data_IF_522834094981
#
_entry.id   IF_522834094981
#
_cell.length_a   1.000
_cell.length_b   1.000
_cell.length_c   1.000
_cell.angle_alpha   90.00
_cell.angle_beta   90.00
_cell.angle_gamma   90.00
#
_symmetry.space_group_name_H-M   'P 1'
#
loop_
_entity.id
_entity.type
_entity.pdbx_description
1 polymer ?
#
# COMPACT_ATOMS: atom_id res chain seq x y z
N UNK A 1 15.34 -16.28 -3.29
CA UNK A 1 16.14 -14.60 -4.07
C UNK A 1 15.36 -14.70 -5.84
N UNK A 2 16.37 -15.88 -6.12
CA UNK A 2 15.99 -15.81 -7.88
C UNK A 2 14.72 -16.05 -8.11
N UNK A 3 13.69 -17.12 -7.31
CA UNK A 3 11.95 -16.64 -8.00
C UNK A 3 11.61 -14.98 -7.70
N UNK A 4 12.31 -14.57 -6.80
CA UNK A 4 11.40 -13.18 -6.39
C UNK A 4 11.88 -12.09 -7.64
N UNK A 5 13.38 -12.22 -7.95
CA UNK A 5 14.05 -11.41 -9.17
C UNK A 5 13.54 -12.13 -10.37
N UNK A 6 12.93 -13.28 -10.84
CA UNK A 6 12.84 -13.86 -12.05
C UNK A 6 11.72 -12.47 -12.56
N UNK A 7 11.79 -11.59 -13.45
CA UNK A 7 10.81 -10.87 -14.18
C UNK A 7 10.88 -9.58 -13.57
N UNK A 8 11.75 -9.05 -12.11
CA UNK A 8 12.04 -7.91 -12.00
C UNK A 8 12.87 -7.08 -12.73
N UNK A 9 12.85 -6.36 -13.60
CA UNK A 9 13.70 -5.55 -14.08
C UNK A 9 14.33 -3.80 -13.47
N UNK A 10 12.87 -3.64 -12.53
CA UNK A 10 12.78 -2.26 -12.09
C UNK A 10 12.78 -2.42 -10.79
N UNK A 11 13.68 -1.49 -9.68
CA UNK A 11 13.21 -1.41 -8.63
C UNK A 11 13.46 -0.27 -7.71
N UNK A 12 11.87 0.58 -7.63
CA UNK A 12 11.43 2.12 -7.61
C UNK A 12 11.36 2.21 -5.76
N UNK A 13 11.57 3.23 -5.35
CA UNK A 13 11.13 3.49 -3.96
C UNK A 13 9.61 4.00 -4.13
N UNK A 14 9.38 3.48 -2.72
CA UNK A 14 7.92 3.83 -2.69
C UNK A 14 6.98 4.97 -2.69
N UNK A 15 6.12 4.66 -3.70
CA UNK A 15 5.66 6.30 -3.68
C UNK A 15 4.26 5.35 -3.39
N UNK A 16 3.33 5.93 -2.28
CA UNK A 16 1.78 5.69 -2.22
C UNK A 16 0.58 6.02 -3.63
N UNK A 17 1.35 6.67 -4.40
CA UNK A 17 0.43 6.75 -5.68
C UNK A 17 0.79 5.97 -6.95
N UNK A 18 2.35 5.43 -6.65
CA UNK A 18 2.58 4.51 -7.80
C UNK A 18 2.21 2.63 -7.64
N UNK A 19 1.31 2.09 -8.56
CA UNK A 19 1.22 0.73 -8.35
C UNK A 19 2.17 -0.11 -9.67
N UNK A 20 3.21 -0.38 -9.11
CA UNK A 20 3.91 -1.10 -9.90
C UNK A 20 3.67 -2.18 -11.38
N UNK A 21 4.39 -2.16 -12.01
CA UNK A 21 4.10 -3.09 -13.50
C UNK A 21 4.73 -4.37 -12.95
N UNK A 22 4.52 -4.99 -14.02
CA UNK A 22 4.81 -6.55 -13.65
C UNK A 22 6.28 -6.90 -13.32
N UNK A 23 7.10 -6.31 -14.07
CA UNK A 23 8.46 -6.49 -14.04
C UNK A 23 9.50 -4.94 -12.95
N UNK A 24 8.60 -4.28 -12.36
CA UNK A 24 8.33 -3.49 -11.05
C UNK A 24 8.43 -4.35 -9.90
N UNK A 25 9.27 -3.62 -8.96
CA UNK A 25 9.11 -3.97 -7.46
C UNK A 25 9.27 -2.94 -6.97
N UNK A 26 9.17 -3.24 -5.50
CA UNK A 26 9.14 -1.64 -4.46
C UNK A 26 9.96 -1.88 -3.56
N UNK A 27 10.77 -0.72 -3.37
CA UNK A 27 11.81 -1.01 -1.97
C UNK A 27 10.83 -0.11 -1.20
N UNK A 28 10.83 -0.24 0.14
CA UNK A 28 10.65 0.73 1.70
C UNK A 28 12.15 0.35 2.28
N UNK A 29 12.80 1.60 1.91
CA UNK A 29 13.93 1.37 3.40
C UNK A 29 13.55 1.89 4.53
N UNK A 30 15.19 1.09 5.43
CA UNK A 30 14.48 1.90 7.22
C UNK A 30 13.25 0.77 7.13
N UNK A 31 12.73 -0.14 7.16
CA UNK A 31 11.77 -0.69 7.39
C UNK A 31 11.62 -0.99 8.73
N UNK A 32 10.52 -0.33 9.37
CA UNK A 32 10.71 -0.18 11.40
C UNK A 32 9.86 -2.08 11.62
N UNK A 33 8.55 -2.42 11.26
CA UNK A 33 7.90 -3.52 11.13
C UNK A 33 8.65 -4.80 11.20
N UNK A 34 9.70 -4.77 11.50
CA UNK A 34 10.52 -6.16 11.08
C UNK A 34 11.34 -6.65 11.97
N UNK A 35 11.38 -6.20 13.12
CA UNK A 35 11.93 -5.95 14.75
C UNK A 35 11.76 -7.77 15.10
N UNK A 36 11.04 -8.38 15.13
CA UNK A 36 10.85 -9.76 15.46
C UNK A 36 11.51 -11.10 14.73
N UNK A 37 11.55 -10.36 13.06
CA UNK A 37 12.17 -11.46 12.19
C UNK A 37 13.58 -10.92 12.32
N UNK A 38 13.93 -9.86 12.58
CA UNK A 38 15.75 -9.76 12.49
C UNK A 38 16.13 -10.64 13.94
N UNK A 39 15.35 -9.97 15.16
CA UNK A 39 15.53 -11.07 16.26
C UNK A 39 15.88 -12.41 16.33
N UNK A 40 14.89 -12.70 15.42
CA UNK A 40 14.91 -14.25 14.87
C UNK A 40 15.71 -15.00 14.28
N UNK A 41 16.51 -13.96 13.42
CA UNK A 41 17.57 -13.73 12.31
C UNK A 41 18.88 -14.18 13.09
N UNK A 42 18.77 -13.00 14.38
CA UNK A 42 20.49 -12.64 14.84
C UNK A 42 20.37 -14.05 16.03
N UNK A 43 19.35 -14.28 16.69
CA UNK A 43 18.90 -15.25 17.85
C UNK A 43 17.98 -16.32 17.47
N UNK A 44 18.41 -17.13 16.71
CA UNK A 44 17.52 -18.15 16.17
C UNK A 44 17.45 -19.09 17.51
N UNK A 45 18.29 -19.45 18.34
CA UNK A 45 18.40 -20.35 19.34
C UNK A 45 17.54 -19.52 20.81
N UNK A 46 16.48 -18.74 21.15
CA UNK A 46 15.43 -18.02 21.15
C UNK A 46 14.15 -18.36 20.83
N UNK A 47 13.57 -18.51 19.49
CA UNK A 47 13.08 -18.29 19.14
C UNK A 47 12.75 -20.11 19.59
N UNK A 48 11.12 -19.42 19.98
CA UNK A 48 10.24 -20.97 20.61
C UNK A 48 9.84 -21.60 18.91
N UNK A 49 10.08 -23.21 19.36
CA UNK A 49 9.75 -24.26 18.23
C UNK A 49 8.67 -24.42 18.52
N UNK A 50 7.87 -24.00 17.05
CA UNK A 50 6.33 -24.69 17.01
C UNK A 50 6.16 -25.98 17.24
N UNK A 51 4.92 -26.01 18.22
CA UNK A 51 4.44 -27.29 18.31
C UNK A 51 2.76 -26.98 17.98
N UNK A 52 2.69 -28.08 17.24
CA UNK A 52 1.08 -28.44 16.66
C UNK A 52 -0.15 -28.52 17.50
N UNK A 53 0.16 -29.14 18.56
CA UNK A 53 -0.60 -29.42 20.09
C UNK A 53 -0.92 -28.27 20.92
N UNK A 54 0.14 -27.24 21.26
CA UNK A 54 0.04 -26.15 21.82
C UNK A 54 0.07 -24.69 21.14
N UNK A 55 0.81 -24.76 19.97
CA UNK A 55 0.24 -23.27 19.12
C UNK A 55 -0.58 -23.71 17.75
N UNK A 56 -1.08 -22.54 18.05
CA UNK A 56 -2.57 -22.34 16.95
C UNK A 56 -1.85 -21.42 15.42
N UNK A 57 -2.17 -21.95 14.31
CA UNK A 57 -1.52 -21.51 13.06
C UNK A 57 -3.02 -20.15 12.86
N UNK A 58 -3.85 -20.36 13.77
CA UNK A 58 -4.87 -18.75 13.47
C UNK A 58 -4.57 -17.64 13.14
N UNK A 59 -3.65 -17.04 13.69
CA UNK A 59 -2.81 -15.83 13.62
C UNK A 59 -1.94 -15.79 12.88
N UNK A 60 -1.34 -16.89 12.33
CA UNK A 60 -0.28 -16.75 11.38
C UNK A 60 -0.21 -15.97 10.08
N UNK A 61 0.04 -15.18 9.47
CA UNK A 61 0.12 -14.46 8.39
C UNK A 61 1.12 -14.82 7.53
N UNK A 62 2.36 -15.33 8.04
CA UNK A 62 3.10 -15.32 7.06
C UNK A 62 4.12 -16.22 7.82
N UNK A 63 5.18 -16.63 6.96
CA UNK A 63 6.13 -17.32 6.98
C UNK A 63 7.36 -17.07 6.14
N UNK A 64 8.64 -17.23 7.22
CA UNK A 64 9.52 -16.37 6.40
C UNK A 64 11.06 -17.29 6.81
N UNK A 65 11.81 -17.23 5.88
CA UNK A 65 13.49 -17.64 5.71
C UNK A 65 14.53 -17.26 6.00
N UNK A 66 14.73 -16.87 7.20
CA UNK A 66 16.07 -16.00 7.56
C UNK A 66 17.28 -16.68 7.16
N UNK A 67 17.82 -15.49 6.92
CA UNK A 67 19.70 -15.94 6.59
C UNK A 67 20.93 -14.61 7.47
N UNK A 68 21.47 -15.14 7.44
CA UNK A 68 22.51 -13.95 8.46
C UNK A 68 24.25 -14.74 7.78
N UNK A 69 24.85 -14.07 7.24
CA UNK A 69 26.39 -14.09 6.79
C UNK A 69 26.80 -12.98 6.29
N UNK A 70 28.12 -12.73 7.00
CA UNK A 70 29.17 -11.85 7.01
C UNK A 70 28.50 -10.32 7.35
N UNK A 71 27.97 -10.16 8.19
CA UNK A 71 26.63 -8.76 8.53
C UNK A 71 25.70 -8.70 7.91
N UNK A 72 25.85 -9.10 6.83
CA UNK A 72 24.49 -9.42 5.92
C UNK A 72 23.14 -10.40 6.44
N UNK A 73 22.05 -9.22 6.34
CA UNK A 73 20.84 -9.60 7.10
C UNK A 73 20.36 -10.09 5.87
N UNK A 74 19.43 -11.34 5.53
CA UNK A 74 18.10 -11.24 4.37
C UNK A 74 16.91 -11.84 5.48
N UNK A 75 15.45 -11.96 4.98
CA UNK A 75 14.58 -12.83 5.37
C UNK A 75 13.81 -12.68 3.62
N UNK A 76 13.49 -13.79 3.29
CA UNK A 76 12.20 -13.82 2.13
C UNK A 76 11.54 -14.44 2.92
N UNK A 77 10.40 -13.76 2.69
CA UNK A 77 9.01 -13.66 3.62
C UNK A 77 8.06 -14.29 2.41
N UNK A 78 7.20 -14.90 2.94
CA UNK A 78 5.94 -15.95 2.15
C UNK A 78 4.55 -15.66 3.23
N UNK A 79 3.50 -15.31 2.12
CA UNK A 79 2.53 -15.06 2.89
C UNK A 79 1.87 -16.50 3.15
N UNK A 80 1.01 -16.70 4.23
CA UNK A 80 0.36 -18.04 4.72
C UNK A 80 -1.07 -18.08 5.28
N UNK A 81 -2.02 -18.83 4.20
CA UNK A 81 -2.81 -19.04 4.69
C UNK A 81 -3.36 -20.40 4.77
N UNK A 82 -4.58 -20.38 5.82
CA UNK A 82 -5.12 -21.66 6.59
C UNK A 82 -5.35 -22.62 5.56
N UNK A 83 -5.57 -22.14 4.15
CA UNK A 83 -6.19 -23.15 3.39
C UNK A 83 -4.77 -24.35 2.93
N UNK A 84 -3.62 -23.89 3.18
CA UNK A 84 -1.71 -24.33 3.02
C UNK A 84 -1.81 -25.49 3.83
N UNK A 85 -2.77 -25.40 5.49
CA UNK A 85 -2.21 -26.35 6.03
C UNK A 85 -3.30 -27.89 5.61
N UNK A 86 -2.66 -29.28 5.34
CA UNK A 86 -2.71 -30.47 5.20
C UNK A 86 -3.02 -30.91 6.31
N UNK A 87 -4.56 -31.29 6.68
CA UNK A 87 -4.73 -32.07 8.38
C UNK A 87 -5.20 -33.35 7.68
N UNK A 88 -4.35 -34.27 8.60
CA UNK A 88 -5.16 -36.12 8.61
C UNK A 88 -6.08 -36.33 8.78
N UNK A 89 -6.80 -35.49 9.37
CA UNK A 89 -8.76 -35.18 9.49
C UNK A 89 -9.41 -34.74 8.19
N UNK A 90 -8.28 -34.55 7.11
CA UNK A 90 -9.01 -34.36 6.10
C UNK A 90 -8.57 -34.96 4.89
N UNK A 91 -9.32 -35.21 3.95
CA UNK A 91 -8.59 -36.16 2.92
C UNK A 91 -8.23 -35.16 2.26
N UNK A 92 -6.71 -35.55 2.54
CA UNK A 92 -5.54 -34.77 1.10
C UNK A 92 -4.72 -35.80 0.54
N UNK A 93 -4.62 -36.18 -0.81
CA UNK A 93 -3.99 -36.69 -1.60
C UNK A 93 -3.09 -35.73 -2.32
N UNK A 94 -1.65 -36.57 -2.42
CA UNK A 94 -0.96 -36.57 -3.65
C UNK A 94 -0.73 -37.42 -4.92
N UNK A 95 -0.76 -36.61 -5.99
CA UNK A 95 -0.26 -37.68 -7.15
C UNK A 95 1.15 -37.69 -7.48
N UNK A 96 1.34 -38.76 -7.41
CA UNK A 96 2.77 -39.14 -7.67
C UNK A 96 3.19 -40.64 -8.40
N UNK A 97 3.59 -40.53 -9.66
CA UNK A 97 3.70 -41.69 -9.99
C UNK A 97 2.98 -42.24 -10.76
N UNK A 98 1.91 -42.01 -11.39
CA UNK A 98 0.23 -41.99 -11.78
C UNK A 98 -0.47 -42.80 -11.13
N UNK A 99 -0.18 -42.58 -9.50
CA UNK A 99 -0.88 -42.82 -8.35
C UNK A 99 -1.32 -41.96 -7.28
N UNK A 100 -2.80 -41.89 -7.23
CA UNK A 100 -2.94 -41.23 -5.68
C UNK A 100 -2.50 -41.81 -4.89
N UNK A 101 -1.80 -41.12 -3.71
CA UNK A 101 -1.52 -41.27 -1.98
C UNK A 101 -2.09 -40.51 -1.42
N UNK A 102 -2.68 -41.01 -0.11
CA UNK A 102 -3.35 -40.72 0.77
C UNK A 102 -2.32 -39.49 1.65
N UNK A 103 -2.35 -38.28 1.98
CA UNK A 103 -1.40 -38.17 3.02
C UNK A 103 -2.22 -38.11 4.55
N UNK A 104 -1.06 -38.68 5.67
CA UNK A 104 -1.26 -39.29 6.57
C UNK A 104 -0.95 -38.58 7.52
N UNK A 105 -0.08 -37.58 7.22
CA UNK A 105 0.22 -36.42 8.35
C UNK A 105 0.22 -35.26 8.34
N UNK A 106 -0.39 -34.45 9.12
CA UNK A 106 -0.44 -33.16 8.75
C UNK A 106 1.16 -31.90 8.56
N UNK A 107 1.06 -31.16 7.44
CA UNK A 107 2.00 -30.81 6.66
C UNK A 107 1.22 -29.51 6.42
N UNK A 108 2.23 -28.94 5.72
CA UNK A 108 1.79 -27.26 5.02
C UNK A 108 2.33 -27.57 3.52
N UNK A 109 1.71 -26.57 2.88
CA UNK A 109 2.21 -26.31 1.52
C UNK A 109 2.84 -25.32 1.61
N UNK A 110 3.88 -24.87 0.47
CA UNK A 110 5.03 -23.91 0.49
C UNK A 110 4.49 -23.84 -1.33
N UNK A 111 4.68 -22.68 -1.84
CA UNK A 111 4.86 -22.46 -3.18
C UNK A 111 5.57 -21.46 -3.12
N UNK A 112 6.15 -21.24 -4.54
CA UNK A 112 7.06 -20.51 -5.17
C UNK A 112 7.37 -18.82 -5.45
N UNK A 113 6.19 -18.57 -4.81
CA UNK A 113 5.91 -17.00 -4.80
C UNK A 113 5.96 -16.55 -3.37
N UNK A 114 7.52 -15.29 -3.23
CA UNK A 114 7.60 -14.40 -1.88
C UNK A 114 6.29 -13.64 -1.95
N UNK A 115 6.40 -13.06 -1.17
CA UNK A 115 5.84 -11.65 -0.68
C UNK A 115 6.03 -10.49 -0.58
N UNK A 116 7.47 -10.78 -0.32
CA UNK A 116 8.70 -9.96 0.62
C UNK A 116 9.94 -10.59 0.42
N UNK A 117 11.25 -9.55 0.25
CA UNK A 117 12.41 -9.87 0.51
C UNK A 117 12.86 -8.57 1.49
N UNK A 118 13.18 -9.14 2.83
CA UNK A 118 13.77 -8.16 3.65
C UNK A 118 15.39 -8.08 3.27
N UNK A 119 15.78 -7.10 3.40
CA UNK A 119 17.26 -7.19 3.15
C UNK A 119 18.03 -5.86 3.66
N UNK A 120 18.99 -6.05 5.09
CA UNK A 120 19.47 -5.07 5.41
C UNK A 120 18.87 -3.63 6.04
N UNK A 121 17.54 -3.86 6.48
CA UNK A 121 16.55 -3.48 6.70
C UNK A 121 15.76 -2.24 5.82
N UNK A 122 15.87 -3.15 4.67
CA UNK A 122 14.90 -2.68 3.62
C UNK A 122 14.12 -3.52 3.34
N UNK A 123 12.72 -2.97 2.96
CA UNK A 123 11.65 -4.23 2.52
C UNK A 123 11.26 -4.37 0.70
N UNK A 124 11.70 -5.03 0.09
CA UNK A 124 11.48 -5.27 -1.40
C UNK A 124 10.15 -6.05 -1.94
N UNK A 125 9.23 -5.49 -2.16
CA UNK A 125 7.82 -6.04 -3.15
C UNK A 125 7.48 -5.84 -3.96
N UNK A 126 5.96 -6.86 -4.95
CA UNK A 126 5.30 -6.36 -5.71
C UNK A 126 4.44 -5.96 -5.51
N UNK A 127 3.44 -6.33 -3.67
CA UNK A 127 2.31 -5.78 -4.44
C UNK A 127 1.75 -5.56 -2.89
N UNK A 128 1.25 -4.15 -2.78
CA UNK A 128 1.37 -3.14 -1.55
C UNK A 128 -0.23 -3.60 -0.99
N UNK A 129 -0.74 -4.38 -1.18
CA UNK A 129 -1.80 -5.10 -0.93
C UNK A 129 -1.54 -6.14 -0.28
N UNK A 130 -0.28 -6.81 -0.84
CA UNK A 130 -0.68 -7.93 0.23
C UNK A 130 0.24 -8.15 1.15
N UNK A 131 1.07 -6.78 0.95
CA UNK A 131 2.25 -6.85 2.15
C UNK A 131 1.83 -5.78 3.49
N UNK A 132 0.41 -5.16 3.38
CA UNK A 132 0.10 -4.83 4.20
C UNK A 132 -1.04 -5.41 5.30
N UNK A 133 -0.86 -7.19 4.36
CA UNK A 133 -1.90 -8.31 5.67
C UNK A 133 -1.00 -8.64 6.30
N UNK A 134 0.46 -8.21 6.44
CA UNK A 134 1.58 -9.10 6.96
C UNK A 134 1.99 -8.02 7.90
N UNK A 135 2.39 -6.65 7.54
CA UNK A 135 3.23 -5.73 8.37
C UNK A 135 2.40 -4.34 8.26
N UNK A 136 2.50 -3.78 9.67
CA UNK A 136 2.02 -2.71 9.49
C UNK A 136 2.67 -1.21 8.56
N UNK A 137 1.67 -0.83 7.38
CA UNK A 137 2.36 -0.04 6.74
C UNK A 137 1.64 1.74 7.11
N UNK A 138 0.93 1.47 8.19
CA UNK A 138 0.31 2.91 8.71
C UNK A 138 1.30 4.34 8.30
N UNK A 139 2.81 4.04 8.52
CA UNK A 139 3.73 4.97 8.61
C UNK A 139 3.78 5.99 7.20
N UNK A 140 3.85 4.42 5.63
CA UNK A 140 4.10 4.90 4.58
C UNK A 140 2.90 5.03 3.69
N UNK A 141 1.56 4.61 4.22
CA UNK A 141 0.29 4.82 3.75
C UNK A 141 -0.29 5.81 4.54
N UNK A 142 -0.31 7.06 4.98
CA UNK A 142 -0.91 7.50 5.93
C UNK A 142 -2.09 8.09 5.52
N UNK A 143 -3.52 7.62 6.54
CA UNK A 143 -4.65 8.35 6.43
C UNK A 143 -4.18 9.82 7.19
N UNK A 144 -4.82 10.98 6.42
CA UNK A 144 -4.82 12.66 7.63
C UNK A 144 -5.20 11.80 8.45
N UNK A 145 -4.18 12.53 9.96
CA UNK A 145 -5.14 12.11 11.01
C UNK A 145 -6.37 13.46 11.36
N UNK A 146 -7.27 13.82 12.67
CA UNK A 146 -8.00 14.41 12.44
C UNK A 146 -7.20 15.82 12.30
N UNK A 147 -6.32 16.58 12.97
CA UNK A 147 -5.45 17.48 13.06
C UNK A 147 -5.28 17.95 11.68
N UNK A 148 -4.78 16.85 10.72
CA UNK A 148 -4.31 17.08 9.31
C UNK A 148 -5.56 17.52 8.84
N UNK A 149 -6.38 17.01 8.78
CA UNK A 149 -8.23 17.67 7.81
C UNK A 149 -8.47 18.50 8.75
N UNK A 150 -7.96 19.02 9.88
CA UNK A 150 -8.52 20.64 10.30
C UNK A 150 -8.01 21.19 9.99
N UNK A 151 -6.18 21.41 9.63
CA UNK A 151 -5.43 21.58 9.08
C UNK A 151 -5.74 22.02 7.25
N UNK A 152 -6.17 21.00 6.62
CA UNK A 152 -6.75 21.19 5.29
C UNK A 152 -8.10 21.86 5.49
N UNK A 153 -9.38 22.02 5.73
CA UNK A 153 -10.12 22.41 6.11
C UNK A 153 -9.48 24.22 6.53
N UNK A 154 -9.03 24.49 7.07
CA UNK A 154 -8.62 25.56 7.68
C UNK A 154 -7.81 26.10 6.70
N UNK A 155 -7.42 25.60 5.95
CA UNK A 155 -6.09 26.15 4.93
C UNK A 155 -6.92 27.53 4.09
N UNK A 156 -5.79 28.55 3.83
CA UNK A 156 -6.38 29.82 3.10
C UNK A 156 -7.17 29.83 1.41
N UNK A 157 -6.81 28.60 1.29
CA UNK A 157 -7.48 28.73 -0.22
C UNK A 157 -8.42 27.70 -0.27
N UNK A 158 -9.29 26.83 0.79
CA UNK A 158 -10.38 26.31 0.97
C UNK A 158 -11.76 26.49 2.00
N UNK A 159 -12.79 26.15 1.66
CA UNK A 159 -13.63 27.34 2.08
C UNK A 159 -14.62 26.24 2.22
N UNK A 160 -15.56 25.37 3.71
CA UNK A 160 -16.32 24.57 4.06
C UNK A 160 -17.10 25.31 4.76
N UNK A 161 -18.48 24.79 4.17
CA UNK A 161 -19.58 25.20 5.25
C UNK A 161 -19.40 24.94 6.65
N UNK A 162 -19.36 23.58 6.77
CA UNK A 162 -18.97 22.75 8.51
C UNK A 162 -17.58 22.16 8.42
N UNK A 163 -16.83 22.75 9.18
CA UNK A 163 -15.55 22.10 9.16
C UNK A 163 -15.15 20.99 10.28
N UNK A 164 -16.21 21.08 11.01
CA UNK A 164 -16.15 19.78 12.11
C UNK A 164 -17.28 19.04 11.67
N UNK A 165 -18.68 18.92 11.22
CA UNK A 165 -19.40 17.69 10.17
C UNK A 165 -18.23 17.51 9.00
N UNK A 166 -17.46 18.00 8.30
CA UNK A 166 -16.35 17.91 6.90
C UNK A 166 -15.93 17.08 8.13
N UNK A 167 -14.70 17.06 8.93
CA UNK A 167 -13.54 15.75 9.89
C UNK A 167 -14.54 15.00 10.14
N UNK A 168 -15.61 15.10 10.69
CA UNK A 168 -16.22 13.86 11.62
C UNK A 168 -16.76 12.80 10.13
N UNK A 169 -16.82 13.73 9.25
CA UNK A 169 -17.44 12.90 7.76
C UNK A 169 -16.07 11.82 6.92
N UNK A 170 -14.90 12.68 7.27
CA UNK A 170 -13.82 12.51 6.24
C UNK A 170 -13.47 10.81 6.36
N UNK A 171 -13.72 10.40 5.69
CA UNK A 171 -13.80 8.58 5.42
C UNK A 171 -12.24 8.30 4.94
N UNK A 172 -11.88 6.77 4.88
CA UNK A 172 -10.72 6.64 4.93
C UNK A 172 -9.68 7.23 3.66
N UNK A 173 -10.88 7.13 2.12
CA UNK A 173 -10.49 7.66 0.80
C UNK A 173 -9.96 9.39 0.74
N UNK A 174 -11.02 9.97 1.22
CA UNK A 174 -10.71 11.68 1.62
C UNK A 174 -9.45 11.84 2.36
N UNK A 175 -9.10 10.72 3.38
CA UNK A 175 -8.33 11.14 4.29
C UNK A 175 -6.84 10.98 3.43
N UNK A 176 -7.19 9.67 2.43
CA UNK A 176 -5.83 9.50 1.59
C UNK A 176 -5.58 10.57 1.11
N UNK A 177 -6.12 11.38 0.34
CA UNK A 177 -6.14 12.53 -0.60
C UNK A 177 -6.18 13.53 0.09
N UNK A 178 -6.47 14.03 1.22
CA UNK A 178 -5.91 15.06 1.46
C UNK A 178 -4.60 14.97 2.41
N UNK A 179 -4.04 13.59 2.72
CA UNK A 179 -2.63 13.68 2.81
C UNK A 179 -1.79 14.40 2.03
N UNK A 180 -2.21 13.15 -0.07
CA UNK A 180 -1.89 13.42 -0.64
C UNK A 180 -1.68 15.31 -1.36
N UNK A 181 -2.65 15.55 -1.17
CA UNK A 181 -2.63 17.07 -1.21
C UNK A 181 -1.64 17.89 -0.62
N UNK A 182 -1.68 17.76 0.84
CA UNK A 182 -1.32 18.62 1.73
C UNK A 182 0.21 18.33 1.30
N UNK A 183 0.88 17.16 1.10
CA UNK A 183 2.11 16.37 1.34
C UNK A 183 2.84 17.49 -0.11
N UNK A 184 1.87 17.57 -1.36
CA UNK A 184 2.14 18.14 -2.61
C UNK A 184 2.19 19.69 -2.51
N UNK A 185 1.90 20.23 -1.72
CA UNK A 185 2.17 21.33 -1.27
C UNK A 185 1.10 22.52 -2.63
N UNK A 186 -0.14 21.64 -3.69
CA UNK A 186 -0.16 22.43 -4.35
C UNK A 186 -1.00 23.91 -4.05
N UNK A 187 -1.96 23.73 -2.80
CA UNK A 187 -2.93 24.13 -2.22
C UNK A 187 -1.86 25.54 -2.19
N UNK A 188 -0.56 25.67 -1.68
CA UNK A 188 0.22 26.98 -1.33
C UNK A 188 0.73 27.16 -2.79
N UNK A 189 0.68 26.53 -3.50
CA UNK A 189 1.72 27.07 -5.06
C UNK A 189 0.83 27.45 -6.12
N UNK A 190 -0.90 27.51 -5.95
CA UNK A 190 -2.04 27.88 -6.54
C UNK A 190 -3.06 28.63 -6.22
N UNK A 191 -3.56 29.85 -6.64
CA UNK A 191 -4.23 30.28 -6.19
C UNK A 191 -5.96 29.43 -6.37
N UNK A 192 -7.24 29.28 -5.76
CA UNK A 192 -8.11 29.10 -6.06
C UNK A 192 -8.61 28.93 -7.43
N UNK A 193 -8.70 30.75 -7.38
CA UNK A 193 -9.07 30.91 -9.10
C UNK A 193 -7.99 29.96 -10.13
N UNK A 194 -6.84 30.18 -10.06
CA UNK A 194 -5.87 29.24 -10.79
C UNK A 194 -6.45 27.86 -10.91
N UNK A 195 -7.03 26.95 -10.01
CA UNK A 195 -7.05 25.60 -9.75
C UNK A 195 -8.34 25.72 -10.39
N UNK A 196 -9.41 26.21 -10.12
CA UNK A 196 -10.37 26.21 -10.70
C UNK A 196 -10.65 26.47 -12.29
N UNK A 197 -10.00 27.40 -13.06
CA UNK A 197 -9.51 27.20 -14.45
C UNK A 197 -8.77 26.66 -14.87
N UNK A 198 -8.42 25.58 -14.25
CA UNK A 198 -7.66 24.23 -14.89
C UNK A 198 -8.60 23.20 -14.67
N UNK A 199 -9.07 23.16 -13.59
CA UNK A 199 -10.30 22.40 -13.68
C UNK A 199 -11.40 22.34 -14.89
N UNK A 200 -11.45 23.43 -15.03
CA UNK A 200 -12.90 23.72 -16.76
C UNK A 200 -11.69 23.03 -17.64
N UNK A 201 -10.88 23.04 -17.55
CA UNK A 201 -10.04 21.74 -18.41
C UNK A 201 -10.78 20.67 -19.18
N UNK A 202 -10.70 20.22 -17.92
CA UNK A 202 -11.17 18.60 -17.33
C UNK A 202 -13.13 18.33 -17.28
N UNK A 203 -13.40 19.72 -17.25
CA UNK A 203 -14.83 19.83 -17.23
C UNK A 203 -15.48 19.23 -15.90
N UNK A 204 -14.44 19.76 -15.25
CA UNK A 204 -14.86 19.92 -13.75
C UNK A 204 -15.21 21.41 -13.22
N UNK A 205 -16.27 21.23 -12.53
CA UNK A 205 -17.25 22.58 -12.12
C UNK A 205 -16.37 23.02 -10.78
N UNK A 206 -14.92 23.29 -10.35
CA UNK A 206 -14.88 23.84 -8.75
C UNK A 206 -15.25 25.29 -8.82
N UNK A 207 -16.36 25.51 -7.63
CA UNK A 207 -16.53 26.79 -7.09
C UNK A 207 -15.57 27.22 -6.21
N UNK A 208 -15.43 28.49 -6.63
CA UNK A 208 -15.06 29.47 -5.53
C UNK A 208 -15.99 30.54 -4.83
N UNK A 209 -15.48 30.98 -3.81
CA UNK A 209 -15.96 31.62 -2.89
C UNK A 209 -15.58 33.90 -3.49
N UNK A 210 -16.18 34.59 -2.93
CA UNK A 210 -15.54 35.71 -2.99
C UNK A 210 -14.38 36.19 -3.00
N UNK A 211 -13.54 35.35 -1.73
CA UNK A 211 -12.11 35.74 -1.41
C UNK A 211 -11.41 34.48 -2.05
N UNK A 212 -12.19 34.16 -3.34
CA UNK A 212 -11.39 32.88 -4.26
C UNK A 212 -11.31 31.29 -3.59
N UNK A 213 -11.62 31.44 -2.46
CA UNK A 213 -11.11 29.75 -1.97
C UNK A 213 -12.04 28.94 -2.59
N UNK A 214 -11.52 27.98 -2.79
CA UNK A 214 -12.11 26.41 -3.42
C UNK A 214 -13.59 25.94 -2.11
N UNK A 215 -14.69 26.24 -2.63
CA UNK A 215 -15.98 25.47 -1.76
C UNK A 215 -15.40 23.93 -1.88
N UNK A 216 -15.97 23.23 -1.01
CA UNK A 216 -15.37 22.08 -0.71
C UNK A 216 -17.30 21.69 -1.08
N UNK A 217 -17.33 20.41 -1.64
CA UNK A 217 -18.68 19.95 -2.36
C UNK A 217 -19.46 19.06 -0.95
N UNK A 218 -20.48 19.54 -0.65
CA UNK A 218 -21.11 18.56 0.52
C UNK A 218 -21.11 16.91 -0.15
N UNK A 219 -21.71 17.14 -1.82
CA UNK A 219 -21.92 15.57 -2.35
C UNK A 219 -20.39 14.70 -2.35
N UNK A 220 -20.47 13.96 -2.13
CA UNK A 220 -19.67 12.52 -1.97
C UNK A 220 -18.88 12.48 -3.06
N UNK A 221 -19.69 12.28 -3.95
CA UNK A 221 -19.22 12.40 -5.47
C UNK A 221 -18.39 13.80 -6.13
N UNK A 222 -19.09 14.45 -5.96
CA UNK A 222 -18.12 15.75 -6.69
C UNK A 222 -16.90 16.30 -5.68
N UNK A 223 -16.88 15.51 -4.20
CA UNK A 223 -15.95 15.78 -3.41
C UNK A 223 -14.75 14.86 -3.90
N UNK A 224 -14.89 13.83 -3.76
CA UNK A 224 -14.06 12.95 -4.56
C UNK A 224 -13.56 12.87 -5.85
N UNK A 225 -14.26 14.14 -7.02
CA UNK A 225 -13.65 14.08 -8.01
C UNK A 225 -13.22 15.13 -7.65
N UNK A 226 -13.22 16.86 -6.94
CA UNK A 226 -11.90 17.65 -6.90
C UNK A 226 -11.39 17.04 -6.25
N UNK A 227 -11.24 16.61 -5.00
CA UNK A 227 -10.09 15.78 -4.51
C UNK A 227 -9.13 15.03 -5.49
N UNK A 228 -9.59 14.25 -6.34
CA UNK A 228 -8.74 13.73 -7.19
C UNK A 228 -7.82 14.65 -8.03
N UNK A 229 -8.84 16.12 -8.16
CA UNK A 229 -8.14 16.94 -9.31
C UNK A 229 -7.29 17.44 -9.27
N UNK A 230 -7.25 17.65 -7.07
CA UNK A 230 -6.05 18.58 -6.47
C UNK A 230 -4.90 17.73 -6.26
N UNK A 231 -5.44 16.50 -5.97
CA UNK A 231 -4.13 15.35 -6.12
C UNK A 231 -3.35 15.13 -7.46
N UNK A 232 -4.06 15.46 -8.97
CA UNK A 232 -3.46 15.64 -10.14
C UNK A 232 -3.75 13.78 -10.25
N UNK A 233 -4.62 13.55 -10.28
CA UNK A 233 -5.49 12.08 -10.85
C UNK A 233 -5.53 11.99 -12.68
N UNK A 234 -6.07 13.70 -12.72
CA UNK A 234 -6.54 14.19 -14.27
C UNK A 234 -5.24 14.69 -14.63
N UNK A 235 -5.28 13.94 -16.42
CA UNK A 235 -4.31 14.20 -17.15
C UNK A 235 -5.22 14.23 -18.57
N UNK A 236 -4.48 15.13 -19.83
CA UNK A 236 -4.75 14.93 -21.24
C UNK A 236 -3.80 14.11 -21.65
N UNK A 237 -3.80 13.39 -22.72
CA UNK A 237 -3.01 12.96 -23.38
C UNK A 237 -1.96 13.76 -24.26
N UNK A 238 -0.54 13.35 -24.58
CA UNK A 238 0.11 14.24 -25.40
C UNK A 238 -0.88 14.48 -26.98
N UNK A 239 -0.98 13.25 -27.14
CA UNK A 239 -1.49 12.69 -28.94
C UNK A 239 -3.10 13.27 -29.15
N UNK A 240 -3.54 12.23 -28.07
CA UNK A 240 -5.25 12.20 -28.89
C UNK A 240 -5.72 13.32 -27.80
N UNK A 241 -5.47 14.27 -27.22
CA UNK A 241 -6.24 15.32 -26.37
C UNK A 241 -6.80 14.95 -25.79
N UNK A 242 -7.38 13.65 -25.38
CA UNK A 242 -7.96 13.32 -24.27
C UNK A 242 -8.02 12.97 -23.08
N UNK A 243 -8.99 13.06 -22.20
CA UNK A 243 -8.79 13.42 -20.74
C UNK A 243 -9.10 12.19 -20.02
N UNK A 244 -8.30 11.98 -19.09
CA UNK A 244 -7.63 10.43 -18.63
C UNK A 244 -8.12 10.86 -16.91
N UNK A 245 -8.26 9.47 -16.24
CA UNK A 245 -8.12 9.75 -14.96
C UNK A 245 -6.99 8.79 -14.31
N UNK A 246 -5.85 8.52 -13.78
CA UNK A 246 -5.47 7.93 -13.57
C UNK A 246 -5.47 7.26 -11.84
N UNK A 247 -4.99 5.96 -11.75
CA UNK A 247 -4.99 5.93 -10.35
C UNK A 247 -3.57 5.14 -9.75
N UNK A 248 -2.64 5.69 -10.87
CA UNK A 248 -1.68 5.27 -10.38
C UNK A 248 -0.09 6.00 -11.36
N UNK A 249 0.11 6.63 -10.60
CA UNK A 249 1.16 7.92 -11.54
C UNK A 249 2.36 8.21 -10.59
N UNK A 250 3.18 7.96 -11.36
CA UNK A 250 4.97 8.62 -11.10
C UNK A 250 5.72 10.16 -11.62
N UNK A 251 6.39 10.94 -11.75
CA UNK A 251 6.80 12.00 -12.40
C UNK A 251 8.04 11.07 -13.83
N UNK A 252 7.44 11.47 -14.42
CA UNK A 252 8.85 11.11 -15.87
C UNK A 252 9.83 11.42 -15.36
N UNK A 253 10.66 10.88 -15.22
CA UNK A 253 12.10 10.95 -15.43
C UNK A 253 12.93 11.91 -16.45
#
# INVERSE_FOLDING_TARGET
>A
MAAFESGVEHVLPFDGRYMPEDDEAIVINQFQDVDGIIDAIERPMRVELFDSRQHSLENVKALFLGHRRNGHQAALIQSFERRRLISKKTLSMLFSGDTFQRIQEDGLTLDSHLLAVLENGAITFKSFHFLRRVFDLSEHYREATNEEVEAFVAHDNIMVEDAEAFVAAAGPLVRKKISFISQSGILDSHTGRQIANAARQFNLQVRIDGDERIVLPNDKAELRKLLKFLDEDYYESALSKSHFVSNSKRPAD
#
